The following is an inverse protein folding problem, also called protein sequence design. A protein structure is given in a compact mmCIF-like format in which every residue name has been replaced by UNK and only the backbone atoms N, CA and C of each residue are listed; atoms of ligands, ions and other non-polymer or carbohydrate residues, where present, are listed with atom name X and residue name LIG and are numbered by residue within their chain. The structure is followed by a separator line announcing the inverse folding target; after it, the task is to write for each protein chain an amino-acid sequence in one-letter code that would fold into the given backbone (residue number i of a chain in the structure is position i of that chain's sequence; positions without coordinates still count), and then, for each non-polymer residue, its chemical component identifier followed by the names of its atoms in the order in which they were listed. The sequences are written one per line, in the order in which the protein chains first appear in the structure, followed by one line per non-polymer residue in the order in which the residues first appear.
data_IF_996924196882
#
_entry.id   IF_996924196882
#
_cell.length_a   1.000
_cell.length_b   1.000
_cell.length_c   1.000
_cell.angle_alpha   90.00
_cell.angle_beta   90.00
_cell.angle_gamma   90.00
#
_symmetry.space_group_name_H-M   'P 1'
#
loop_
_entity.id
_entity.type
_entity.pdbx_description
1 polymer ?
#
# COMPACT_ATOMS: atom_id res chain seq x y z
N UNK A 1 5.23 21.09 0.98
CA UNK A 1 6.72 21.10 0.17
C UNK A 1 7.71 20.03 1.25
N UNK A 2 7.79 20.15 2.68
CA UNK A 2 8.48 19.03 3.51
C UNK A 2 7.50 17.46 3.55
N UNK A 3 6.73 17.43 3.75
CA UNK A 3 5.70 16.21 3.60
C UNK A 3 5.48 15.40 2.20
N UNK A 4 5.68 16.11 1.30
CA UNK A 4 5.22 15.74 -0.22
C UNK A 4 6.76 15.17 -0.97
N UNK A 5 7.91 15.76 -0.58
CA UNK A 5 9.00 15.14 -1.04
C UNK A 5 9.69 14.22 -0.35
N UNK A 6 9.14 14.09 0.83
CA UNK A 6 9.22 12.79 1.58
C UNK A 6 8.40 11.44 0.82
N UNK A 7 7.13 12.12 1.01
CA UNK A 7 6.17 10.87 0.52
C UNK A 7 6.62 10.32 -1.44
N UNK A 8 7.46 11.30 -1.92
CA UNK A 8 8.31 10.95 -3.50
C UNK A 8 9.42 9.94 -3.18
N UNK A 9 9.86 10.65 -2.01
CA UNK A 9 11.09 9.79 -1.79
C UNK A 9 11.12 8.12 -1.13
N UNK A 10 9.94 8.34 -0.20
CA UNK A 10 9.30 6.73 0.12
C UNK A 10 8.29 5.79 -1.37
N UNK A 11 7.69 6.74 -1.98
CA UNK A 11 7.31 6.42 -3.39
C UNK A 11 8.76 5.43 -4.54
N UNK A 12 9.50 6.20 -4.66
CA UNK A 12 10.69 5.89 -4.92
C UNK A 12 12.04 4.63 -4.92
N UNK A 13 11.62 4.55 -3.42
CA UNK A 13 12.73 3.56 -2.59
C UNK A 13 11.96 2.86 -2.53
N UNK A 14 10.71 2.51 -2.33
CA UNK A 14 9.40 1.33 -2.23
C UNK A 14 9.27 0.72 -3.29
N UNK A 15 9.27 1.37 -4.97
CA UNK A 15 9.41 0.82 -6.17
C UNK A 15 10.41 0.02 -6.57
N UNK A 16 12.05 0.32 -5.89
CA UNK A 16 13.31 0.22 -6.29
C UNK A 16 13.15 -1.22 -5.52
N UNK A 17 12.61 -1.16 -4.05
CA UNK A 17 12.50 -2.14 -3.19
C UNK A 17 11.75 -3.43 -3.68
N UNK A 18 10.52 -3.19 -4.48
CA UNK A 18 9.61 -4.11 -5.50
C UNK A 18 10.45 -4.67 -6.40
N UNK A 19 10.50 -4.01 -7.17
CA UNK A 19 11.90 -4.58 -8.63
C UNK A 19 12.89 -5.89 -7.77
N UNK A 20 13.54 -5.40 -6.77
CA UNK A 20 14.95 -5.85 -6.57
C UNK A 20 13.74 -7.21 -5.49
N UNK A 21 12.84 -7.59 -5.11
CA UNK A 21 12.45 -8.36 -4.77
C UNK A 21 12.05 -9.33 -5.67
N UNK A 22 11.21 -8.64 -6.45
CA UNK A 22 10.66 -9.32 -7.73
C UNK A 22 11.88 -10.39 -8.48
N UNK A 23 12.81 -9.63 -8.13
CA UNK A 23 14.12 -10.14 -9.48
C UNK A 23 14.37 -11.37 -8.50
N UNK A 24 14.19 -11.10 -7.50
CA UNK A 24 14.62 -12.66 -6.37
C UNK A 24 14.07 -13.84 -6.63
N UNK A 25 12.53 -13.61 -6.53
CA UNK A 25 11.42 -14.30 -6.64
C UNK A 25 11.26 -14.89 -8.48
N UNK A 26 11.31 -14.35 -9.17
CA UNK A 26 11.92 -14.95 -10.85
C UNK A 26 13.18 -15.15 -11.01
N UNK A 27 14.16 -15.18 -9.81
CA UNK A 27 15.80 -15.80 -10.50
C UNK A 27 15.28 -17.40 -9.72
N UNK A 28 13.85 -17.91 -8.77
CA UNK A 28 13.96 -18.74 -7.66
C UNK A 28 15.05 -18.75 -6.66
N UNK A 29 15.13 -17.45 -6.12
CA UNK A 29 15.99 -16.94 -4.98
C UNK A 29 14.29 -16.56 -3.63
N UNK A 30 13.90 -17.15 -3.59
CA UNK A 30 12.27 -17.37 -2.90
C UNK A 30 12.90 -16.96 -1.62
N UNK A 31 13.89 -17.50 -0.72
CA UNK A 31 14.23 -17.41 0.45
C UNK A 31 15.01 -16.30 1.06
N UNK A 32 15.85 -15.72 -0.11
CA UNK A 32 15.95 -13.95 -0.30
C UNK A 32 15.61 -13.10 -0.33
N UNK A 33 14.48 -13.75 -1.69
CA UNK A 33 12.96 -12.32 -1.20
C UNK A 33 12.59 -12.46 -0.09
N UNK A 34 12.24 -13.08 0.76
CA UNK A 34 11.24 -13.29 1.94
C UNK A 34 12.10 -12.60 2.85
N UNK A 35 13.86 -12.92 3.04
CA UNK A 35 14.44 -12.27 4.26
C UNK A 35 14.08 -10.77 3.98
N UNK A 36 14.57 -10.47 2.63
CA UNK A 36 14.80 -9.03 2.27
C UNK A 36 13.14 -8.41 1.98
N UNK A 37 12.12 -9.26 1.90
CA UNK A 37 10.45 -8.42 3.00
C UNK A 37 10.88 -7.98 4.22
N UNK A 38 11.01 -8.95 4.58
CA UNK A 38 11.14 -9.04 6.50
C UNK A 38 12.02 -7.34 6.91
N UNK A 39 12.94 -6.99 6.29
CA UNK A 39 13.74 -6.18 6.36
C UNK A 39 12.93 -4.79 6.41
N UNK A 40 11.60 -4.49 5.47
CA UNK A 40 10.78 -3.34 4.93
C UNK A 40 9.82 -3.40 5.74
N UNK A 41 9.55 -2.07 6.22
CA UNK A 41 8.42 -1.57 6.46
C UNK A 41 7.52 -1.66 6.43
N UNK A 42 6.06 -2.41 6.78
CA UNK A 42 4.96 -2.82 6.05
C UNK A 42 4.02 -1.66 6.57
N UNK A 43 4.22 -0.14 6.65
CA UNK A 43 3.28 0.70 7.13
C UNK A 43 3.20 1.25 5.66
N UNK A 44 3.63 1.50 4.84
CA UNK A 44 3.51 2.34 3.68
C UNK A 44 2.86 1.35 2.65
N UNK A 45 1.97 2.21 2.02
CA UNK A 45 1.20 1.02 0.78
C UNK A 45 1.70 0.44 -0.23
N UNK A 46 3.16 0.61 -0.50
CA UNK A 46 3.65 0.68 -1.72
C UNK A 46 4.68 -0.91 -1.52
N UNK A 47 4.75 -0.97 0.39
CA UNK A 47 6.00 -1.42 0.56
C UNK A 47 5.17 -3.28 1.00
N UNK A 48 3.90 -2.64 1.57
CA UNK A 48 2.74 -3.57 2.03
C UNK A 48 2.50 -4.62 0.89
N UNK A 49 2.28 -3.58 -0.40
CA UNK A 49 1.86 -4.29 -1.40
C UNK A 49 2.78 -5.22 -2.30
N UNK A 50 3.42 -4.91 -1.69
CA UNK A 50 4.86 -5.70 -2.52
C UNK A 50 5.39 -6.87 -1.62
N UNK A 51 5.25 -6.99 -0.67
CA UNK A 51 5.46 -8.05 0.57
C UNK A 51 4.02 -9.10 0.18
N UNK A 52 3.02 -8.46 -0.39
CA UNK A 52 1.74 -9.11 -0.37
C UNK A 52 1.96 -10.25 -1.96
N UNK A 53 2.57 -8.88 -2.39
CA UNK A 53 2.59 -9.69 -4.52
C UNK A 53 3.81 -11.10 -4.11
N UNK A 54 4.21 -10.21 -3.31
CA UNK A 54 5.60 -11.74 -3.18
C UNK A 54 4.99 -13.16 -2.62
N UNK A 55 4.36 -13.02 -1.25
CA UNK A 55 3.90 -13.84 -0.50
C UNK A 55 2.90 -14.65 -1.60
N UNK A 56 1.96 -14.12 -2.26
CA UNK A 56 1.53 -14.75 -3.34
C UNK A 56 1.45 -15.42 -4.53
N UNK A 57 2.85 -14.65 -5.10
CA UNK A 57 3.95 -15.93 -6.03
C UNK A 57 4.65 -16.49 -5.36
N UNK A 58 5.09 -16.68 -4.12
CA UNK A 58 5.57 -17.91 -2.87
C UNK A 58 4.23 -18.90 -2.88
N UNK A 59 3.02 -18.38 -2.86
CA UNK A 59 2.03 -19.73 -2.17
C UNK A 59 1.69 -20.42 -3.81
N UNK A 60 1.26 -19.17 -4.78
CA UNK A 60 1.22 -20.18 -6.77
C UNK A 60 2.27 -21.16 -6.63
N UNK A 61 3.79 -20.65 -6.96
CA UNK A 61 4.76 -21.33 -7.41
C UNK A 61 5.14 -22.53 -6.19
N UNK A 62 4.98 -22.72 -5.00
CA UNK A 62 5.56 -23.78 -4.51
C UNK A 62 4.00 -24.88 -3.64
N UNK A 63 3.03 -24.40 -4.08
CA UNK A 63 1.79 -25.15 -3.66
C UNK A 63 1.67 -25.32 -2.46
N UNK A 64 2.25 -24.73 -1.47
CA UNK A 64 2.18 -25.48 0.34
C UNK A 64 0.90 -24.38 0.80
N UNK A 65 0.23 -25.10 2.01
CA UNK A 65 -0.83 -24.94 2.56
C UNK A 65 -0.39 -23.23 3.12
N UNK A 66 0.90 -23.26 3.93
CA UNK A 66 1.46 -22.20 4.78
C UNK A 66 1.77 -21.12 4.08
N UNK A 67 2.25 -21.34 2.81
CA UNK A 67 2.51 -20.10 2.28
C UNK A 67 1.11 -19.50 1.70
N UNK A 68 0.53 -20.41 1.37
CA UNK A 68 -1.01 -19.98 0.63
C UNK A 68 -1.51 -19.04 2.12
N UNK A 69 -1.56 -19.49 3.68
CA UNK A 69 -2.37 -18.97 4.40
C UNK A 69 -1.25 -17.41 4.61
N UNK A 70 -0.21 -17.79 4.49
CA UNK A 70 0.49 -16.15 5.02
C UNK A 70 0.38 -15.24 3.74
N UNK A 71 0.10 -15.39 2.22
CA UNK A 71 0.00 -14.74 1.31
C UNK A 71 -1.67 -14.13 1.70
N UNK A 72 -2.55 -14.87 2.19
CA UNK A 72 -4.32 -14.97 2.24
C UNK A 72 -4.27 -13.15 3.47
N UNK A 73 -3.23 -14.27 4.51
CA UNK A 73 -3.32 -12.69 6.00
C UNK A 73 -2.40 -11.76 5.08
N UNK A 74 -1.24 -11.41 4.24
CA UNK A 74 -0.42 -10.59 3.66
C UNK A 74 -1.85 -9.49 3.14
N UNK A 75 -2.59 -10.15 1.95
CA UNK A 75 -3.18 -9.61 1.42
C UNK A 75 -3.82 -8.73 1.74
N UNK A 76 -4.63 -9.41 2.97
CA UNK A 76 -5.69 -8.67 3.77
C UNK A 76 -4.69 -7.42 4.76
N UNK A 77 -3.65 -7.63 5.44
CA UNK A 77 -3.08 -6.47 5.78
C UNK A 77 -2.90 -5.24 5.09
N UNK A 78 -2.20 -5.15 3.61
CA UNK A 78 -2.48 -4.73 2.52
C UNK A 78 -3.70 -3.67 2.25
N UNK A 79 -4.66 -4.60 2.17
CA UNK A 79 -5.62 -4.13 1.39
C UNK A 79 -6.47 -2.78 2.93
N UNK A 80 -6.51 -3.24 4.28
CA UNK A 80 -6.82 -2.63 5.28
C UNK A 80 -5.46 -0.79 5.43
N UNK A 81 -3.95 -1.07 5.30
CA UNK A 81 -3.28 -0.20 4.60
C UNK A 81 -3.40 0.84 3.65
N UNK A 82 -4.04 0.08 2.10
CA UNK A 82 -4.97 1.06 1.34
C UNK A 82 -6.25 1.97 1.56
N UNK A 83 -6.96 1.27 2.26
CA UNK A 83 -8.37 1.34 2.63
C UNK A 83 -8.17 2.55 3.99
N UNK A 84 -6.93 2.55 4.64
CA UNK A 84 -6.46 3.74 5.60
C UNK A 84 -6.11 5.41 5.15
N UNK A 85 -5.45 5.02 3.77
CA UNK A 85 -4.75 5.72 3.44
C UNK A 85 -5.66 6.61 2.37
N UNK A 86 -6.29 5.69 1.83
CA UNK A 86 -7.82 6.33 0.94
C UNK A 86 -8.82 7.21 2.15
N UNK A 87 -8.95 6.94 2.89
CA UNK A 87 -9.70 7.67 3.92
C UNK A 87 -8.97 9.03 4.05
N UNK A 88 -7.81 8.90 4.29
CA UNK A 88 -7.63 10.31 4.55
C UNK A 88 -7.30 11.52 3.99
N UNK A 89 -7.18 10.98 2.34
CA UNK A 89 -7.84 12.15 1.07
C UNK A 89 -9.04 12.82 1.45
N UNK A 90 -9.78 12.03 1.56
CA UNK A 90 -11.71 12.34 1.37
C UNK A 90 -11.71 13.26 2.39
N UNK A 91 -11.36 12.94 3.93
CA UNK A 91 -11.43 13.80 4.86
C UNK A 91 -11.63 15.67 4.73
N UNK A 92 -9.85 15.84 4.31
CA UNK A 92 -9.78 16.85 4.34
C UNK A 92 -10.88 17.68 3.22
N UNK A 93 -11.46 17.14 2.23
CA UNK A 93 -12.79 17.72 1.34
C UNK A 93 -13.23 18.24 1.76
N UNK A 94 -14.26 16.97 2.32
CA UNK A 94 -15.77 16.85 3.27
C UNK A 94 -15.68 18.32 4.03
N UNK A 95 -14.67 18.75 5.20
CA UNK A 95 -15.21 19.57 6.06
C UNK A 95 -15.10 21.14 5.38
N UNK A 96 -14.68 21.71 4.25
CA UNK A 96 -14.66 22.40 3.72
C UNK A 96 -16.17 23.34 3.27
N UNK A 97 -16.59 21.82 2.01
CA UNK A 97 -17.72 21.65 1.84
C UNK A 97 -19.27 22.59 3.10
N UNK A 98 -18.73 21.68 4.20
CA UNK A 98 -19.86 21.61 5.30
C UNK A 98 -19.83 22.84 6.34
N UNK A 99 -18.58 23.70 6.01
CA UNK A 99 -18.55 24.91 6.87
C UNK A 99 -18.95 26.18 5.84
N UNK A 100 -18.94 25.99 4.02
CA UNK A 100 -19.08 26.93 3.20
C UNK A 100 -20.12 26.93 2.28
N UNK A 101 -21.44 26.82 2.79
CA UNK A 101 -22.75 26.89 2.11
C UNK A 101 -23.69 28.33 3.10
N UNK A 102 -22.66 29.60 2.31
CA UNK A 102 -23.64 30.83 2.32
C UNK A 102 -24.99 30.51 2.38
N UNK A 103 -26.26 31.08 3.23
CA UNK A 103 -27.64 30.80 2.76
C UNK A 103 -27.33 32.21 1.42
N UNK A 104 -27.33 31.91 0.06
CA UNK A 104 -28.59 33.10 -0.84
C UNK A 104 -28.87 32.54 -1.80
N UNK A 105 -30.35 32.39 -1.49
CA UNK A 105 -31.04 32.41 -2.64
C UNK A 105 -32.39 32.79 -1.87
N UNK A 106 -33.53 33.46 -1.80
CA UNK A 106 -34.67 33.62 -1.54
C UNK A 106 -34.94 34.86 -0.91
N UNK A 107 -35.24 35.56 -2.20
CA UNK A 107 -35.74 36.91 -2.29
C UNK A 107 -36.04 37.59 -3.54
N UNK A 108 -36.53 36.72 -4.19
CA UNK A 108 -37.50 37.49 -5.75
C UNK A 108 -39.14 37.55 -5.50
N UNK A 109 -38.75 39.01 -4.83
CA UNK A 109 -40.33 40.22 -5.40
C UNK A 109 -39.65 41.53 -5.03
#
# INVERSE_FOLDING_TARGET
MATEEIEEYEFKESIKNARKALALCLCNKFTEAQKFLQTLDGSCMYHSLSISTIAYLQAVLTYEQKYIQLAHEKVKETLKICDKQRKKRSWNESIYSWFGKPYFDDFSI
#
